data_IF_681828504933
#
_entry.id   IF_681828504933
#
_cell.length_a   1.000
_cell.length_b   1.000
_cell.length_c   1.000
_cell.angle_alpha   90.00
_cell.angle_beta   90.00
_cell.angle_gamma   90.00
#
_symmetry.space_group_name_H-M   'P 1'
#
loop_
_entity.id
_entity.type
_entity.pdbx_description
1 polymer ?
#
# COMPACT_ATOMS: atom_id res chain seq x y z
N UNK A 1 45.29 27.13 -30.14
CA UNK A 1 45.05 26.57 -31.86
C UNK A 1 43.87 25.53 -31.80
N UNK A 2 42.74 25.12 -32.34
CA UNK A 2 41.87 25.15 -32.79
C UNK A 2 40.57 24.39 -31.51
N UNK A 3 39.87 25.29 -31.02
CA UNK A 3 38.17 25.29 -30.94
C UNK A 3 37.73 23.97 -31.51
N UNK A 4 36.96 23.18 -30.50
CA UNK A 4 35.98 22.09 -30.99
C UNK A 4 34.24 22.85 -30.24
N UNK A 5 33.52 23.03 -31.47
CA UNK A 5 32.16 23.53 -30.68
C UNK A 5 31.34 22.18 -30.27
N UNK A 6 30.51 22.46 -29.22
CA UNK A 6 29.43 21.99 -29.01
C UNK A 6 28.13 22.45 -29.09
N UNK A 7 27.54 21.96 -29.76
CA UNK A 7 26.02 22.38 -30.01
C UNK A 7 25.24 22.17 -29.26
N UNK A 8 24.33 22.85 -28.82
CA UNK A 8 23.06 23.55 -28.19
C UNK A 8 21.95 23.01 -28.96
N UNK A 9 21.03 22.22 -28.66
CA UNK A 9 20.09 21.96 -29.08
C UNK A 9 18.84 22.09 -28.00
N UNK A 10 18.83 23.90 -28.45
CA UNK A 10 17.29 24.41 -28.11
C UNK A 10 16.15 24.40 -28.86
N UNK A 11 15.34 23.51 -28.74
CA UNK A 11 13.92 23.27 -29.35
C UNK A 11 13.13 24.49 -29.26
N UNK A 12 12.84 25.14 -30.44
CA UNK A 12 12.11 26.28 -30.50
C UNK A 12 10.49 25.71 -30.25
N UNK A 13 9.84 26.37 -28.89
CA UNK A 13 8.37 26.61 -29.20
C UNK A 13 7.73 27.66 -30.29
N UNK A 14 7.00 26.63 -31.22
CA UNK A 14 6.21 28.18 -32.30
C UNK A 14 4.69 28.42 -31.42
N UNK A 15 5.27 29.73 -31.17
CA UNK A 15 3.73 30.66 -30.81
C UNK A 15 3.02 30.89 -32.06
N UNK A 16 1.83 30.33 -32.43
CA UNK A 16 0.84 30.67 -33.32
C UNK A 16 -0.17 32.04 -32.96
N UNK A 17 0.64 33.39 -33.48
CA UNK A 17 -0.52 34.54 -33.32
C UNK A 17 -1.80 34.24 -34.38
N UNK A 18 -2.52 34.40 -34.10
CA UNK A 18 -3.41 34.69 -35.03
C UNK A 18 -4.39 36.10 -34.52
N UNK A 19 -4.21 37.21 -36.05
CA UNK A 19 -4.19 38.28 -35.92
C UNK A 19 -6.08 38.40 -36.04
N UNK A 20 -6.90 38.83 -35.38
CA UNK A 20 -8.64 38.66 -35.96
C UNK A 20 -8.78 40.63 -36.00
N UNK A 21 -8.95 40.56 -37.30
CA UNK A 21 -9.50 41.85 -37.46
C UNK A 21 -10.97 41.93 -37.34
N UNK A 22 -10.79 43.80 -36.52
CA UNK A 22 -12.10 43.81 -36.42
C UNK A 22 -12.80 44.63 -37.59
N UNK A 23 -13.80 43.78 -37.99
CA UNK A 23 -15.12 44.94 -38.63
C UNK A 23 -16.46 44.93 -38.12
N UNK A 24 -16.65 46.23 -37.59
CA UNK A 24 -17.95 46.71 -37.16
C UNK A 24 -19.01 46.49 -38.12
N UNK A 25 -19.67 45.96 -37.43
CA UNK A 25 -21.39 45.46 -38.03
C UNK A 25 -22.45 45.66 -36.85
N UNK A 26 -23.06 46.60 -36.74
CA UNK A 26 -24.36 46.43 -35.74
C UNK A 26 -25.61 45.66 -36.55
N UNK A 27 -26.12 44.48 -36.09
CA UNK A 27 -27.54 43.84 -36.61
C UNK A 27 -27.30 43.47 -34.93
N UNK A 28 -28.70 43.51 -34.34
CA UNK A 28 -29.54 42.84 -33.50
C UNK A 28 -30.07 42.10 -33.70
N UNK A 29 -29.74 40.82 -33.01
CA UNK A 29 -30.50 39.38 -32.86
C UNK A 29 -30.25 38.63 -31.78
N UNK A 30 -31.59 38.20 -31.37
CA UNK A 30 -32.41 37.69 -30.00
C UNK A 30 -31.07 36.38 -29.36
N UNK A 31 -30.90 36.90 -27.92
CA UNK A 31 -30.46 35.60 -26.86
C UNK A 31 -31.09 34.09 -27.21
N UNK A 32 -29.89 33.76 -27.84
CA UNK A 32 -30.18 32.55 -27.51
C UNK A 32 -29.15 31.51 -27.96
N UNK A 33 -28.37 31.48 -26.99
CA UNK A 33 -27.02 30.75 -26.99
C UNK A 33 -26.36 30.71 -25.65
N UNK A 34 -27.13 30.42 -24.34
CA UNK A 34 -26.30 30.43 -22.88
C UNK A 34 -26.64 28.86 -22.61
N UNK A 35 -26.93 28.26 -22.99
CA UNK A 35 -27.31 26.97 -21.63
C UNK A 35 -26.80 25.72 -22.65
N UNK A 36 -25.46 26.18 -23.10
CA UNK A 36 -24.80 23.92 -23.45
C UNK A 36 -23.19 24.07 -22.79
N UNK A 37 -23.01 24.82 -21.81
CA UNK A 37 -21.60 25.12 -21.46
C UNK A 37 -21.15 24.49 -20.24
N UNK A 38 -22.41 23.86 -19.30
CA UNK A 38 -21.85 23.43 -18.06
C UNK A 38 -21.93 21.83 -17.56
N UNK A 39 -22.63 20.72 -18.74
CA UNK A 39 -22.50 19.43 -19.00
C UNK A 39 -21.47 18.79 -19.60
N UNK A 40 -21.22 19.58 -20.18
CA UNK A 40 -19.58 18.51 -21.16
C UNK A 40 -18.26 18.33 -19.93
N UNK A 41 -17.72 19.35 -19.25
CA UNK A 41 -17.18 19.11 -18.19
C UNK A 41 -16.86 17.95 -17.65
N UNK A 42 -18.18 17.60 -16.50
CA UNK A 42 -18.26 16.42 -15.61
C UNK A 42 -18.28 15.37 -16.55
N UNK A 43 -18.47 14.70 -17.78
CA UNK A 43 -18.64 13.64 -18.83
C UNK A 43 -17.14 13.66 -18.90
N UNK A 44 -16.19 14.45 -19.14
CA UNK A 44 -14.93 14.65 -19.60
C UNK A 44 -14.14 13.96 -19.05
N UNK A 45 -14.41 14.33 -17.52
CA UNK A 45 -13.90 14.52 -16.14
C UNK A 45 -13.60 12.45 -15.99
N UNK A 46 -15.58 12.55 -15.98
CA UNK A 46 -15.06 11.03 -15.68
C UNK A 46 -15.02 9.88 -17.34
N UNK A 47 -14.54 10.29 -17.82
CA UNK A 47 -13.79 9.90 -18.99
C UNK A 47 -12.55 9.46 -19.02
N UNK A 48 -11.90 10.99 -18.72
CA UNK A 48 -10.36 10.71 -17.93
C UNK A 48 -10.46 9.48 -16.98
N UNK A 49 -11.10 9.65 -16.14
CA UNK A 49 -10.95 8.79 -14.65
C UNK A 49 -10.85 7.38 -15.14
N UNK A 50 -11.72 6.90 -15.93
CA UNK A 50 -12.58 5.87 -16.64
C UNK A 50 -11.25 4.66 -17.34
N UNK A 51 -10.69 6.36 -18.25
CA UNK A 51 -9.14 5.70 -19.23
C UNK A 51 -7.96 5.62 -17.99
N UNK A 52 -8.08 6.33 -16.79
CA UNK A 52 -7.14 6.15 -16.09
C UNK A 52 -7.12 4.77 -14.70
N UNK A 53 -8.00 4.05 -14.84
CA UNK A 53 -8.64 2.95 -14.29
C UNK A 53 -8.34 1.86 -15.15
N UNK A 54 -8.36 2.29 -16.69
CA UNK A 54 -7.97 1.14 -17.84
C UNK A 54 -6.27 0.94 -18.12
N UNK A 55 -5.80 2.24 -17.76
CA UNK A 55 -4.08 2.02 -17.89
C UNK A 55 -3.72 1.36 -16.80
N UNK A 56 -4.26 1.51 -15.49
CA UNK A 56 -3.94 0.95 -14.13
C UNK A 56 -4.17 -0.44 -14.40
N UNK A 57 -5.38 -1.17 -15.21
CA UNK A 57 -5.88 -2.69 -15.08
C UNK A 57 -4.29 -2.97 -16.44
N UNK A 58 -4.11 -1.91 -17.25
CA UNK A 58 -2.74 -2.84 -17.98
C UNK A 58 -1.63 -2.64 -17.33
N UNK A 59 -1.03 -1.89 -16.80
CA UNK A 59 0.04 -1.93 -15.97
C UNK A 59 0.10 -2.75 -15.29
N UNK A 60 -1.00 -3.36 -14.16
CA UNK A 60 -1.13 -4.68 -13.21
C UNK A 60 -1.36 -5.58 -14.25
N UNK A 61 -1.67 -5.97 -15.29
CA UNK A 61 -1.54 -7.41 -16.72
C UNK A 61 0.20 -7.12 -16.96
N UNK A 62 0.56 -6.45 -17.21
CA UNK A 62 1.99 -6.02 -17.46
C UNK A 62 2.84 -6.53 -16.42
N UNK A 63 2.18 -6.16 -14.91
CA UNK A 63 3.25 -6.79 -13.64
C UNK A 63 3.34 -8.00 -13.82
N UNK A 64 1.88 -8.55 -13.53
CA UNK A 64 2.00 -9.81 -13.34
C UNK A 64 2.53 -10.68 -14.36
N UNK A 65 2.41 -10.34 -15.19
CA UNK A 65 3.50 -11.08 -16.10
C UNK A 65 5.43 -11.25 -15.55
N UNK A 66 5.23 -9.95 -14.54
CA UNK A 66 6.81 -9.21 -14.60
C UNK A 66 7.26 -10.09 -12.97
N UNK A 67 6.21 -10.66 -12.33
CA UNK A 67 6.24 -11.08 -11.31
C UNK A 67 7.31 -12.85 -11.94
N UNK A 68 6.76 -13.58 -12.38
CA UNK A 68 7.41 -14.64 -13.50
C UNK A 68 8.72 -14.73 -13.60
N UNK A 69 8.76 -13.57 -14.27
CA UNK A 69 10.47 -12.77 -14.99
C UNK A 69 11.54 -12.81 -13.62
N UNK A 70 10.66 -11.90 -12.49
CA UNK A 70 12.02 -11.53 -11.48
C UNK A 70 12.05 -12.21 -10.41
N UNK A 71 11.02 -13.59 -10.09
CA UNK A 71 10.75 -14.58 -8.78
C UNK A 71 10.56 -15.32 -8.93
N UNK A 72 10.44 -16.02 -10.58
CA UNK A 72 10.16 -17.36 -10.80
C UNK A 72 11.05 -18.30 -10.41
N UNK A 73 12.25 -17.79 -10.69
CA UNK A 73 13.52 -19.32 -10.22
C UNK A 73 13.59 -19.14 -8.55
N UNK A 74 13.01 -18.41 -7.80
CA UNK A 74 12.78 -19.04 -6.45
C UNK A 74 11.52 -18.83 -5.84
N UNK A 75 10.53 -18.87 -6.20
CA UNK A 75 9.08 -18.74 -5.75
C UNK A 75 8.09 -19.60 -6.73
N UNK A 76 7.18 -20.38 -6.36
CA UNK A 76 5.67 -21.08 -6.83
C UNK A 76 5.01 -19.60 -6.94
N UNK A 77 4.59 -19.08 -8.07
CA UNK A 77 3.86 -18.34 -7.99
C UNK A 77 2.55 -18.57 -8.03
N UNK A 78 1.40 -18.06 -7.49
CA UNK A 78 0.14 -18.02 -7.63
C UNK A 78 -1.14 -16.65 -7.26
N UNK A 79 -2.00 -16.42 -8.07
CA UNK A 79 -2.11 -15.01 -7.90
C UNK A 79 -3.94 -15.82 -7.71
N UNK A 80 -4.76 -15.81 -6.71
CA UNK A 80 -5.90 -16.77 -5.85
C UNK A 80 -6.81 -15.46 -5.52
N UNK A 81 -8.00 -15.87 -6.15
CA UNK A 81 -9.69 -14.63 -5.10
C UNK A 81 -9.38 -15.54 -4.00
N UNK A 82 -9.96 -14.16 -3.31
CA UNK A 82 -10.26 -14.56 -1.88
C UNK A 82 -11.21 -14.09 -1.57
N UNK A 83 -11.82 -14.19 -0.51
CA UNK A 83 -13.18 -13.48 -0.33
C UNK A 83 -13.00 -12.75 1.30
N UNK A 84 -13.18 -11.46 1.11
CA UNK A 84 -13.92 -10.51 2.64
C UNK A 84 -14.64 -10.14 2.59
N UNK A 85 -15.07 -9.41 4.18
CA UNK A 85 -16.19 -9.14 4.68
C UNK A 85 -17.13 -8.05 3.13
N UNK A 86 -18.66 -8.20 3.36
CA UNK A 86 -19.34 -7.38 2.78
C UNK A 86 -18.77 -5.88 2.66
N UNK A 87 -18.99 -5.01 1.45
CA UNK A 87 -18.72 -3.78 1.18
C UNK A 87 -19.15 -2.85 2.54
N UNK A 88 -18.34 -1.58 2.72
CA UNK A 88 -18.54 -1.13 3.89
C UNK A 88 -19.84 0.00 3.40
N UNK A 89 -19.95 0.63 1.83
CA UNK A 89 -20.95 1.18 1.62
C UNK A 89 -21.62 0.25 0.45
N UNK A 90 -22.83 0.37 0.66
CA UNK A 90 -23.85 -0.08 -0.47
C UNK A 90 -24.49 1.06 -1.57
N UNK A 91 -24.08 1.20 -2.68
CA UNK A 91 -24.45 2.47 -3.38
C UNK A 91 -26.29 1.85 -3.74
N UNK A 92 -26.49 0.92 -3.89
CA UNK A 92 -27.88 0.77 -3.99
C UNK A 92 -27.88 -0.57 -3.52
N UNK A 93 -28.77 -0.70 -2.22
CA UNK A 93 -29.24 -1.67 -1.58
C UNK A 93 -30.31 -2.73 -2.27
N UNK A 94 -30.74 -2.66 -3.35
CA UNK A 94 -31.75 -2.93 -4.22
C UNK A 94 -31.19 -4.01 -5.32
N UNK A 95 -29.70 -3.96 -5.73
CA UNK A 95 -28.96 -4.47 -6.51
C UNK A 95 -28.77 -5.98 -6.14
N UNK A 96 -29.03 -6.79 -7.34
CA UNK A 96 -28.87 -8.35 -6.93
C UNK A 96 -27.31 -8.21 -6.66
N UNK A 97 -26.62 -8.81 -5.52
CA UNK A 97 -25.71 -8.93 -4.90
C UNK A 97 -24.92 -8.22 -3.91
N UNK A 98 -25.73 -6.51 -4.02
CA UNK A 98 -25.55 -5.27 -3.41
C UNK A 98 -24.71 -5.93 -1.48
N UNK A 99 -24.88 -6.79 -1.16
CA UNK A 99 -24.45 -7.13 0.12
C UNK A 99 -23.58 -8.59 -0.14
N UNK A 100 -23.07 -8.75 -1.15
CA UNK A 100 -22.13 -10.01 -1.32
C UNK A 100 -20.65 -9.69 -0.66
N UNK A 101 -20.01 -10.69 -0.03
CA UNK A 101 -18.71 -10.59 0.71
C UNK A 101 -18.18 -10.19 -1.10
N UNK A 102 -16.97 -9.08 -0.55
CA UNK A 102 -15.83 -8.86 -1.73
C UNK A 102 -14.82 -9.38 -2.02
N UNK A 103 -15.01 -9.62 -2.80
CA UNK A 103 -13.60 -10.94 -3.63
C UNK A 103 -12.68 -10.04 -4.19
N UNK A 104 -11.20 -10.13 -3.82
CA UNK A 104 -10.46 -9.59 -4.18
C UNK A 104 -9.11 -10.58 -4.48
N UNK A 105 -7.85 -10.41 -5.33
CA UNK A 105 -6.96 -11.27 -5.77
C UNK A 105 -6.11 -10.81 -4.35
N UNK A 106 -4.89 -11.93 -4.59
CA UNK A 106 -4.12 -12.25 -3.58
C UNK A 106 -2.80 -12.83 -4.61
N UNK A 107 -1.59 -12.02 -4.18
CA UNK A 107 -0.62 -12.98 -4.96
C UNK A 107 0.19 -13.81 -3.61
N UNK A 108 0.32 -15.58 -3.80
CA UNK A 108 0.90 -16.34 -3.23
C UNK A 108 2.16 -16.51 -3.63
N UNK A 109 3.14 -16.86 -2.85
CA UNK A 109 4.95 -16.76 -3.03
C UNK A 109 5.43 -17.70 -2.02
N UNK A 110 5.36 -18.93 -2.65
CA UNK A 110 6.02 -20.12 -2.13
C UNK A 110 7.60 -20.67 -2.83
N UNK A 111 8.61 -20.79 -1.47
CA UNK A 111 9.22 -21.30 -1.95
C UNK A 111 9.80 -22.73 -2.64
N UNK A 112 10.41 -22.27 -3.66
CA UNK A 112 10.37 -23.65 -5.22
C UNK A 112 10.91 -25.10 -4.48
N UNK A 113 11.78 -24.83 -3.60
CA UNK A 113 12.55 -25.89 -2.92
C UNK A 113 11.76 -26.18 -1.45
N UNK A 114 10.49 -26.45 -1.47
CA UNK A 114 10.00 -26.68 -0.14
C UNK A 114 9.91 -28.14 -0.01
N UNK A 115 10.21 -28.43 1.53
CA UNK A 115 9.93 -29.71 2.16
C UNK A 115 8.35 -29.90 2.04
N UNK A 116 7.40 -30.31 1.27
CA UNK A 116 5.69 -30.60 1.39
C UNK A 116 5.50 -31.23 2.70
N UNK A 117 6.36 -32.50 3.30
CA UNK A 117 6.12 -32.97 4.63
C UNK A 117 6.10 -31.92 5.79
N UNK A 118 6.65 -30.75 5.42
CA UNK A 118 6.88 -29.78 6.37
C UNK A 118 6.10 -28.67 6.68
N UNK A 119 5.63 -28.03 8.08
CA UNK A 119 5.04 -26.76 7.89
C UNK A 119 5.55 -25.71 7.92
N UNK A 120 5.35 -24.46 7.38
CA UNK A 120 6.50 -23.51 7.05
C UNK A 120 5.84 -21.91 7.68
N UNK A 121 6.77 -20.73 8.30
CA UNK A 121 6.23 -19.78 8.86
C UNK A 121 5.30 -18.76 7.70
N UNK A 122 4.31 -18.35 7.56
CA UNK A 122 3.72 -17.16 6.95
C UNK A 122 4.07 -16.19 7.05
N UNK A 123 3.79 -14.86 6.68
CA UNK A 123 3.77 -13.50 6.25
C UNK A 123 3.09 -13.00 5.50
N UNK A 124 2.07 -12.34 5.57
CA UNK A 124 1.12 -11.53 5.60
C UNK A 124 1.89 -9.84 5.11
N UNK A 125 1.91 -9.65 4.12
CA UNK A 125 2.64 -8.64 3.21
C UNK A 125 1.54 -7.39 2.83
N UNK A 126 0.80 -6.95 3.65
CA UNK A 126 0.02 -5.74 2.93
C UNK A 126 0.37 -4.68 2.23
N UNK A 127 0.01 -4.31 0.89
CA UNK A 127 0.90 -3.03 0.16
C UNK A 127 0.93 -1.90 0.69
N UNK A 128 1.68 -0.75 0.61
CA UNK A 128 1.44 0.70 0.83
C UNK A 128 0.22 1.44 0.23
N UNK A 129 0.23 3.00 0.20
CA UNK A 129 -0.64 3.83 -0.59
C UNK A 129 -2.11 3.18 -0.12
N UNK A 130 -3.07 4.20 -0.04
CA UNK A 130 -4.04 4.04 -0.12
C UNK A 130 -4.52 3.38 -1.39
N UNK A 131 -4.46 3.78 -2.29
CA UNK A 131 -4.87 3.63 -3.85
C UNK A 131 -3.43 3.49 -4.44
N UNK A 132 -2.88 2.07 -4.53
CA UNK A 132 -1.54 1.27 -4.86
C UNK A 132 -1.91 0.18 -5.12
N UNK A 133 -1.13 -0.99 -5.73
CA UNK A 133 -1.43 -2.40 -5.66
C UNK A 133 0.31 -3.07 -5.35
N UNK A 134 -0.13 -4.51 -5.20
CA UNK A 134 1.04 -5.09 -4.89
C UNK A 134 2.35 -5.06 -6.07
N UNK A 135 3.14 -4.77 -6.52
CA UNK A 135 4.15 -4.70 -7.61
C UNK A 135 5.07 -5.11 -7.72
N UNK A 136 6.04 -5.81 -8.67
CA UNK A 136 7.60 -5.92 -8.88
C UNK A 136 8.40 -5.25 -8.27
N UNK A 137 8.16 -3.65 -7.45
CA UNK A 137 8.82 -3.30 -6.82
C UNK A 137 9.19 -3.98 -5.58
N UNK A 138 8.69 -4.87 -5.07
CA UNK A 138 8.92 -5.77 -4.24
C UNK A 138 9.72 -6.96 -4.17
N UNK A 139 10.29 -6.93 -5.19
CA UNK A 139 10.91 -7.81 -5.90
C UNK A 139 12.12 -8.63 -4.84
N UNK A 140 13.09 -7.82 -5.04
CA UNK A 140 13.86 -8.18 -3.51
C UNK A 140 13.75 -8.34 -2.41
N UNK A 141 12.88 -8.04 -1.76
CA UNK A 141 12.19 -8.09 -0.35
C UNK A 141 11.36 -9.79 -0.43
N UNK A 142 10.91 -9.83 -1.87
CA UNK A 142 9.91 -11.34 -2.06
C UNK A 142 11.34 -12.31 -1.86
N UNK A 143 12.06 -12.20 -3.10
CA UNK A 143 13.46 -13.10 -3.00
C UNK A 143 14.09 -13.53 -1.64
N UNK A 144 14.26 -12.29 -0.82
CA UNK A 144 14.94 -12.31 0.77
C UNK A 144 13.96 -13.02 1.48
N UNK A 145 12.52 -12.97 1.06
CA UNK A 145 11.85 -14.01 1.91
C UNK A 145 11.53 -15.59 1.84
N UNK A 146 12.27 -15.38 0.66
CA UNK A 146 11.76 -16.29 -0.44
C UNK A 146 13.17 -17.76 0.26
N UNK A 147 13.95 -16.59 0.27
CA UNK A 147 15.95 -17.66 0.81
C UNK A 147 15.28 -17.95 2.20
N UNK A 148 14.96 -17.25 2.98
CA UNK A 148 14.53 -17.76 4.52
C UNK A 148 14.08 -18.97 4.61
N UNK A 149 12.64 -19.35 3.38
CA UNK A 149 12.02 -20.25 3.71
C UNK A 149 10.57 -19.79 4.33
N UNK A 150 10.20 -18.78 4.10
CA UNK A 150 8.68 -18.43 4.41
C UNK A 150 7.84 -18.32 3.42
N UNK A 151 6.68 -18.52 3.33
CA UNK A 151 5.57 -18.34 2.61
C UNK A 151 5.05 -16.72 2.65
N UNK A 152 4.50 -16.53 1.43
CA UNK A 152 3.82 -14.77 1.18
C UNK A 152 2.80 -14.97 0.90
N UNK A 153 1.97 -14.23 1.56
CA UNK A 153 0.31 -13.62 1.02
C UNK A 153 0.30 -12.09 1.05
N UNK A 154 0.57 -11.37 -0.09
CA UNK A 154 0.06 -10.45 -0.67
C UNK A 154 -0.92 -10.06 -0.80
N UNK A 155 -2.11 -9.36 -0.34
CA UNK A 155 -3.48 -9.67 -0.57
C UNK A 155 -3.56 -8.04 -1.50
N UNK A 156 -3.86 -8.43 -2.43
CA UNK A 156 -4.99 -6.83 -3.36
C UNK A 156 -6.21 -6.25 -2.87
N UNK A 157 -6.29 -6.04 -1.55
CA UNK A 157 -7.08 -5.55 -0.94
C UNK A 157 -8.21 -4.48 -1.21
N UNK A 158 -9.33 -4.47 -0.49
CA UNK A 158 -10.28 -3.55 -1.25
C UNK A 158 -9.70 -2.03 -1.94
N UNK A 159 -9.58 -1.51 -2.62
CA UNK A 159 -9.13 -0.18 -2.94
C UNK A 159 -8.06 -0.16 -3.52
N UNK A 160 -7.48 -1.25 -4.49
CA UNK A 160 -6.39 -1.23 -4.61
C UNK A 160 -6.72 -0.92 -6.44
N UNK A 161 -5.20 -0.47 -6.76
CA UNK A 161 -5.34 0.06 -8.57
C UNK A 161 -5.32 -1.34 -9.03
N UNK A 162 -5.58 -1.22 -9.89
CA UNK A 162 -5.33 -2.17 -11.12
C UNK A 162 -6.44 -3.02 -11.66
N UNK A 163 -7.61 -3.16 -11.19
CA UNK A 163 -8.70 -3.53 -10.68
C UNK A 163 -10.01 -3.32 -10.82
N UNK A 164 -10.18 -1.98 -11.17
CA UNK A 164 -10.68 -0.75 -12.03
C UNK A 164 -12.10 0.00 -10.93
N UNK A 165 -12.49 0.29 -11.70
CA UNK A 165 -13.05 1.87 -10.95
C UNK A 165 -13.76 1.04 -9.12
N UNK A 166 -14.67 0.62 -10.01
CA UNK A 166 -15.54 -0.48 -8.65
C UNK A 166 -14.90 -0.74 -7.71
N UNK A 167 -14.00 -1.57 -7.63
CA UNK A 167 -12.75 -2.09 -6.93
C UNK A 167 -12.24 -1.13 -5.95
N UNK A 168 -11.83 -0.38 -6.54
CA UNK A 168 -11.14 1.05 -6.20
C UNK A 168 -12.23 1.84 -5.17
N UNK A 169 -13.20 2.55 -5.43
CA UNK A 169 -14.49 2.93 -4.80
C UNK A 169 -14.72 2.06 -3.68
N UNK A 170 -14.17 0.65 -3.61
CA UNK A 170 -14.82 -0.17 -2.15
C UNK A 170 -13.86 0.29 -0.91
N UNK A 171 -13.00 0.94 -0.96
CA UNK A 171 -11.80 1.14 -0.06
C UNK A 171 -12.68 1.73 1.31
N UNK A 172 -12.11 0.78 2.51
CA UNK A 172 -12.20 1.73 3.66
C UNK A 172 -11.67 1.96 5.27
N UNK A 173 -11.01 3.12 4.80
CA UNK A 173 -9.60 3.05 4.70
C UNK A 173 -9.27 3.04 6.26
N UNK A 174 -8.48 2.50 6.74
CA UNK A 174 -8.79 2.03 8.34
C UNK A 174 -9.63 1.37 9.39
N UNK A 175 -10.32 0.33 8.05
CA UNK A 175 -11.50 -0.49 8.50
C UNK A 175 -11.39 -1.69 8.13
N UNK A 176 -12.58 -2.31 6.78
CA UNK A 176 -12.35 -3.41 5.94
C UNK A 176 -11.29 -4.06 5.20
N UNK A 177 -10.50 -3.11 5.12
CA UNK A 177 -8.93 -3.60 4.30
C UNK A 177 -8.45 -4.17 4.91
N UNK A 178 -8.15 -4.15 6.27
CA UNK A 178 -7.60 -4.85 7.81
C UNK A 178 -8.04 -6.01 7.78
N UNK A 179 -9.33 -6.42 7.61
CA UNK A 179 -10.46 -7.45 7.31
C UNK A 179 -10.17 -8.37 5.81
N UNK A 180 -9.46 -7.53 4.91
CA UNK A 180 -9.72 -8.69 3.99
C UNK A 180 -8.23 -9.03 3.78
N UNK A 181 -7.10 -8.50 4.67
CA UNK A 181 -5.81 -8.85 4.61
C UNK A 181 -5.53 -9.94 6.42
N UNK A 182 -6.80 -10.19 6.87
CA UNK A 182 -7.11 -11.15 8.16
C UNK A 182 -7.92 -12.24 7.01
N UNK A 183 -8.91 -11.91 5.99
CA UNK A 183 -9.06 -12.89 5.07
C UNK A 183 -8.34 -13.84 4.59
N UNK A 184 -7.08 -12.96 4.23
CA UNK A 184 -6.00 -13.50 3.22
C UNK A 184 -5.22 -14.84 4.17
N UNK A 185 -4.73 -14.35 5.42
CA UNK A 185 -4.60 -15.06 6.07
C UNK A 185 -5.22 -16.46 6.64
N UNK A 186 -6.30 -16.26 6.78
CA UNK A 186 -7.39 -17.53 7.28
C UNK A 186 -7.58 -18.38 6.07
N UNK A 187 -7.63 -17.91 4.94
CA UNK A 187 -7.64 -18.40 3.67
C UNK A 187 -6.08 -19.42 3.41
N UNK A 188 -5.00 -18.76 3.61
CA UNK A 188 -3.68 -19.43 3.98
C UNK A 188 -3.60 -20.67 4.92
N UNK A 189 -4.24 -20.18 6.03
CA UNK A 189 -3.97 -21.29 7.17
C UNK A 189 -5.15 -22.66 6.65
N UNK A 190 -6.29 -22.33 6.17
CA UNK A 190 -6.94 -22.99 6.04
C UNK A 190 -6.73 -24.07 5.12
N UNK A 191 -6.45 -23.39 3.58
CA UNK A 191 -6.03 -24.12 2.37
C UNK A 191 -5.01 -24.22 1.83
N UNK A 192 -3.95 -24.25 2.92
CA UNK A 192 -2.82 -24.07 2.30
C UNK A 192 -1.92 -25.24 3.27
N UNK A 193 -2.14 -26.99 3.33
CA UNK A 193 -0.86 -27.67 4.31
C UNK A 193 0.26 -27.55 4.90
N UNK A 194 1.17 -26.81 3.82
CA UNK A 194 2.14 -26.60 4.02
C UNK A 194 2.51 -25.15 5.30
N UNK A 195 1.11 -24.40 5.06
CA UNK A 195 1.62 -23.10 5.94
C UNK A 195 1.46 -24.07 7.87
N UNK A 196 2.53 -23.44 8.54
CA UNK A 196 2.29 -23.49 10.05
C UNK A 196 0.82 -22.33 10.49
N UNK A 197 -0.23 -22.43 10.97
CA UNK A 197 -1.33 -21.77 11.70
C UNK A 197 -0.54 -20.81 12.75
N UNK A 198 0.81 -21.67 13.67
CA UNK A 198 0.93 -21.01 14.65
C UNK A 198 2.39 -20.05 14.69
N UNK A 199 2.87 -19.90 13.27
CA UNK A 199 3.61 -19.10 12.89
C UNK A 199 3.79 -18.23 11.50
N UNK A 200 2.70 -17.08 12.32
CA UNK A 200 2.03 -16.19 11.17
C UNK A 200 2.14 -14.90 11.68
N UNK A 201 2.69 -14.10 10.82
CA UNK A 201 3.22 -13.08 11.17
C UNK A 201 2.93 -11.91 10.21
N UNK A 202 3.04 -10.80 10.03
CA UNK A 202 2.80 -9.62 9.43
C UNK A 202 3.89 -8.56 9.23
N UNK A 203 4.05 -8.56 8.04
CA UNK A 203 5.13 -7.17 7.48
C UNK A 203 4.72 -6.01 6.54
N UNK A 204 4.64 -4.90 6.95
CA UNK A 204 3.81 -4.03 6.24
C UNK A 204 4.82 -2.42 6.26
N UNK A 205 4.47 -1.29 5.07
CA UNK A 205 5.36 -0.75 5.43
C UNK A 205 3.88 0.99 5.00
N UNK A 206 4.51 1.82 5.45
CA UNK A 206 3.28 2.98 5.39
C UNK A 206 1.56 2.47 5.33
N UNK A 207 0.76 2.80 4.68
CA UNK A 207 -0.92 2.19 4.98
C UNK A 207 -0.77 0.75 5.07
N UNK A 208 0.39 0.08 4.67
CA UNK A 208 0.11 -1.65 4.95
C UNK A 208 0.88 -1.61 6.16
N UNK A 209 1.93 -0.67 7.07
CA UNK A 209 2.36 -1.03 8.39
C UNK A 209 0.65 -0.38 9.40
N UNK A 210 -0.20 0.84 8.70
CA UNK A 210 -0.96 0.91 9.10
C UNK A 210 -2.05 -0.92 9.35
N UNK A 211 -2.58 -1.25 8.33
CA UNK A 211 -2.78 -2.66 8.40
C UNK A 211 -2.42 -3.58 8.92
N UNK A 212 -1.00 -3.64 9.67
CA UNK A 212 -0.09 -4.63 9.82
C UNK A 212 -0.15 -4.20 11.74
N UNK A 213 -0.34 -2.66 12.10
CA UNK A 213 -0.98 -2.49 13.15
C UNK A 213 -2.49 -2.80 13.75
N UNK A 214 -3.24 -2.40 12.82
CA UNK A 214 -4.92 -2.94 13.54
C UNK A 214 -5.37 -3.72 13.51
N UNK A 215 -4.43 -4.97 12.39
CA UNK A 215 -4.89 -6.46 12.14
C UNK A 215 -4.14 -6.77 13.72
N UNK A 216 -2.86 -6.75 14.26
CA UNK A 216 -2.60 -7.20 15.64
C UNK A 216 -3.39 -6.52 16.76
N UNK A 217 -4.17 -5.25 16.71
CA UNK A 217 -4.50 -5.19 17.48
C UNK A 217 -6.55 -5.57 18.02
N UNK A 218 -6.88 -6.03 16.23
CA UNK A 218 -8.46 -6.76 16.19
C UNK A 218 -8.20 -7.56 16.48
N UNK A 219 -6.68 -8.73 15.91
CA UNK A 219 -6.54 -10.13 16.16
C UNK A 219 -5.52 -10.43 16.91
N UNK A 220 -5.18 -10.43 17.87
CA UNK A 220 -3.93 -10.89 18.24
C UNK A 220 -3.69 -11.99 18.44
N UNK A 221 -4.48 -13.01 18.93
CA UNK A 221 -4.08 -14.39 19.09
C UNK A 221 -3.73 -15.14 17.50
N UNK A 222 -3.75 -14.73 16.21
CA UNK A 222 -3.39 -15.24 15.13
C UNK A 222 -2.54 -14.67 14.57
N UNK A 223 -1.32 -13.41 15.36
CA UNK A 223 -0.36 -13.55 14.70
C UNK A 223 1.09 -13.60 15.85
N UNK A 224 2.10 -14.45 15.79
CA UNK A 224 3.33 -14.35 16.35
C UNK A 224 3.86 -12.67 16.56
N UNK A 225 4.12 -12.04 15.87
CA UNK A 225 4.75 -11.35 15.70
C UNK A 225 4.46 -10.43 14.37
N UNK A 226 4.65 -8.62 14.29
CA UNK A 226 4.38 -7.46 13.70
C UNK A 226 5.70 -6.95 13.53
N UNK A 227 5.69 -6.14 11.82
CA UNK A 227 6.60 -5.15 11.69
C UNK A 227 5.64 -4.20 10.73
N UNK A 228 6.16 -3.18 11.36
CA UNK A 228 5.21 -2.08 10.56
C UNK A 228 6.61 -0.93 11.06
N UNK A 229 6.78 -0.42 9.19
CA UNK A 229 7.72 0.34 8.96
C UNK A 229 7.13 1.67 8.40
N UNK A 230 7.30 2.83 8.72
CA UNK A 230 6.86 4.13 8.31
C UNK A 230 5.14 3.90 8.28
N UNK A 231 4.58 3.70 9.32
CA UNK A 231 3.38 3.12 9.50
C UNK A 231 2.55 4.83 9.78
N UNK A 232 1.70 4.82 8.56
CA UNK A 232 0.53 6.12 9.01
C UNK A 232 -0.10 5.58 10.43
N UNK A 233 0.08 6.08 11.06
CA UNK A 233 -0.80 5.48 12.66
C UNK A 233 -1.38 6.78 13.20
N UNK A 234 -1.67 8.17 12.84
CA UNK A 234 -2.83 9.12 13.09
C UNK A 234 -3.22 9.92 11.67
N UNK A 235 -4.27 9.72 11.83
CA UNK A 235 -5.79 10.01 10.55
C UNK A 235 -5.75 11.39 10.61
N UNK A 236 -5.75 11.78 12.32
CA UNK A 236 -6.43 13.61 12.37
C UNK A 236 -4.84 14.06 12.47
N UNK A 237 -3.70 13.52 12.81
CA UNK A 237 -2.44 14.69 13.04
C UNK A 237 -2.22 14.17 11.33
N UNK A 238 -2.07 13.35 10.32
CA UNK A 238 -2.29 13.44 9.01
C UNK A 238 -2.92 14.06 8.22
N UNK A 239 -4.24 14.66 8.66
CA UNK A 239 -5.08 15.32 7.66
C UNK A 239 -4.30 16.80 8.48
N UNK A 240 -3.79 17.33 9.46
CA UNK A 240 -3.44 18.61 9.74
C UNK A 240 -2.02 19.15 9.00
N UNK A 241 -1.04 18.08 8.60
CA UNK A 241 0.02 18.61 7.74
C UNK A 241 0.13 18.19 6.12
N UNK A 242 -0.93 17.32 5.52
CA UNK A 242 -1.63 17.20 4.27
C UNK A 242 -2.03 18.57 3.81
N UNK A 243 -2.05 18.60 1.97
CA UNK A 243 -2.66 19.66 1.42
C UNK A 243 -3.94 19.00 1.58
N UNK A 244 -4.99 20.19 0.65
CA UNK A 244 -6.24 20.19 0.45
C UNK A 244 -7.16 19.26 -0.28
N UNK A 245 -6.01 18.86 -1.58
CA UNK A 245 -6.69 17.49 -2.45
C UNK A 245 -6.27 16.27 -1.83
N UNK A 246 -5.18 15.94 -0.59
CA UNK A 246 -5.37 15.03 -0.18
C UNK A 246 -6.29 14.75 0.99
N UNK A 247 -6.71 15.77 1.89
CA UNK A 247 -7.93 15.75 2.42
C UNK A 247 -9.37 15.24 1.65
N UNK A 248 -9.02 16.03 0.64
CA UNK A 248 -10.15 16.07 -0.29
C UNK A 248 -10.87 14.55 -0.58
N UNK A 249 -9.96 13.82 -0.99
CA UNK A 249 -9.95 12.18 -1.17
C UNK A 249 -10.57 11.36 -0.48
N UNK A 250 -10.18 11.59 0.96
CA UNK A 250 -9.92 11.25 2.28
C UNK A 250 -11.54 11.45 2.72
N UNK A 251 -11.94 12.53 2.51
CA UNK A 251 -13.88 12.88 2.55
C UNK A 251 -14.39 13.08 1.57
N UNK A 252 -13.55 12.22 0.09
CA UNK A 252 -14.86 11.82 -0.56
C UNK A 252 -16.11 10.56 -0.51
N UNK A 253 -17.09 10.77 -1.61
CA UNK A 253 -18.23 9.76 -0.82
C UNK A 253 -17.59 8.52 -0.41
N UNK A 254 -16.96 7.78 -0.86
CA UNK A 254 -16.90 6.36 -1.88
C UNK A 254 -15.62 6.17 -0.69
N UNK A 255 -14.89 7.16 -0.14
CA UNK A 255 -13.91 6.80 0.97
C UNK A 255 -14.54 7.04 2.52
N UNK A 256 -13.27 7.94 3.61
CA UNK A 256 -14.36 7.86 5.03
C UNK A 256 -15.36 8.82 4.56
N UNK A 257 -15.97 9.58 3.71
CA UNK A 257 -17.01 10.51 3.48
C UNK A 257 -17.38 11.37 4.18
N UNK A 258 -17.06 12.07 5.22
CA UNK A 258 -16.59 13.26 5.75
C UNK A 258 -15.14 13.77 5.93
N UNK A 259 -14.79 15.13 6.52
CA UNK A 259 -13.53 15.35 6.75
C UNK A 259 -13.24 15.18 8.29
N UNK A 260 -12.22 15.51 8.50
CA UNK A 260 -11.64 15.42 9.90
C UNK A 260 -12.33 16.24 10.73
N UNK A 261 -12.85 17.69 10.34
CA UNK A 261 -13.45 18.42 11.12
C UNK A 261 -15.12 18.31 11.65
N UNK A 262 -15.19 17.57 10.30
CA UNK A 262 -16.90 17.27 10.11
C UNK A 262 -17.04 16.12 11.76
N UNK A 263 -16.49 15.23 11.26
CA UNK A 263 -15.91 13.81 12.22
C UNK A 263 -14.88 13.32 12.89
N UNK A 264 -14.20 14.29 13.84
CA UNK A 264 -12.97 13.85 14.58
C UNK A 264 -13.03 12.27 14.81
N UNK A 265 -14.02 11.47 15.49
CA UNK A 265 -14.50 10.86 15.99
C UNK A 265 -13.77 9.23 15.12
N UNK A 266 -14.39 9.63 13.39
CA UNK A 266 -14.09 8.38 12.83
C UNK A 266 -12.82 8.52 12.21
N UNK A 267 -12.05 9.41 12.36
CA UNK A 267 -10.40 9.61 12.24
C UNK A 267 -10.09 8.89 13.16
N UNK A 268 -10.00 9.11 14.18
CA UNK A 268 -10.08 8.71 15.33
C UNK A 268 -9.56 6.69 15.47
N UNK A 269 -10.73 6.47 14.56
CA UNK A 269 -11.47 4.99 14.95
C UNK A 269 -10.65 4.43 14.59
N UNK A 270 -10.17 5.20 12.56
CA UNK A 270 -9.43 4.61 11.92
C UNK A 270 -8.22 4.51 12.43
N UNK A 271 -7.66 5.23 13.27
CA UNK A 271 -5.94 5.12 13.59
C UNK A 271 -5.57 4.64 14.63
N UNK A 272 -4.46 3.81 14.44
CA UNK A 272 -3.76 2.83 14.83
C UNK A 272 -3.49 3.21 16.37
N UNK A 273 -2.88 4.75 16.33
CA UNK A 273 -2.33 5.52 18.24
C UNK A 273 -3.67 5.49 19.18
N UNK A 274 -4.97 5.11 18.92
CA UNK A 274 -6.13 5.38 19.49
C UNK A 274 -6.26 3.68 20.23
N UNK A 275 -6.10 2.92 19.30
CA UNK A 275 -5.58 1.15 19.84
C UNK A 275 -4.86 0.79 20.53
N UNK A 276 -3.97 1.56 20.80
CA UNK A 276 -2.49 1.15 21.38
C UNK A 276 -2.66 0.13 22.36
N UNK A 277 -3.68 0.32 23.42
CA UNK A 277 -4.42 -0.29 24.69
C UNK A 277 -4.55 -1.66 24.58
N UNK A 278 -4.67 -2.46 22.93
CA UNK A 278 -5.15 -3.55 22.33
C UNK A 278 -3.76 -4.71 22.24
N UNK A 279 -2.43 -3.71 21.62
CA UNK A 279 -1.29 -4.44 21.65
C UNK A 279 -1.21 -5.97 22.55
N UNK A 280 -0.98 -7.30 21.62
CA UNK A 280 -0.73 -7.95 22.61
C UNK A 280 0.41 -8.52 22.12
N UNK A 281 0.53 -8.51 20.39
CA UNK A 281 1.23 -9.21 19.88
C UNK A 281 2.60 -8.43 19.85
N UNK A 282 4.09 -9.49 19.54
CA UNK A 282 5.24 -8.75 19.17
C UNK A 282 5.59 -7.49 18.59
N UNK A 283 5.90 -6.57 18.55
CA UNK A 283 5.83 -5.43 17.54
C UNK A 283 7.25 -4.89 17.32
N UNK A 284 7.68 -4.82 16.13
CA UNK A 284 8.42 -3.73 15.62
C UNK A 284 8.50 -2.81 14.77
N UNK A 285 8.89 -1.33 15.60
CA UNK A 285 8.43 0.27 14.87
C UNK A 285 9.72 0.08 14.21
N UNK A 286 9.65 0.69 13.09
CA UNK A 286 10.68 1.85 12.07
C UNK A 286 10.31 2.61 11.76
N UNK A 287 10.56 4.02 11.39
CA UNK A 287 11.00 4.93 10.92
C UNK A 287 11.84 6.23 10.58
N UNK A 288 11.87 7.14 9.75
CA UNK A 288 13.15 8.29 9.71
C UNK A 288 12.68 9.06 9.60
N UNK A 289 13.52 9.90 10.01
CA UNK A 289 13.57 11.57 10.19
C UNK A 289 13.45 12.51 9.03
N UNK A 290 13.54 11.67 7.59
CA UNK A 290 13.71 12.55 6.21
C UNK A 290 12.51 11.93 6.04
N UNK A 291 11.74 11.28 5.82
CA UNK A 291 10.20 10.68 5.38
C UNK A 291 9.66 11.60 5.02
N UNK A 292 9.23 11.81 3.92
CA UNK A 292 8.90 12.90 2.86
C UNK A 292 7.26 12.24 2.81
N UNK A 293 6.78 11.42 3.08
CA UNK A 293 5.29 10.59 3.28
C UNK A 293 4.76 10.88 4.29
N UNK A 294 5.01 10.08 5.19
CA UNK A 294 4.50 10.44 7.03
C UNK A 294 5.71 10.26 7.77
N UNK A 295 4.70 11.69 7.97
CA UNK A 295 5.80 12.87 9.05
C UNK A 295 6.24 11.53 10.43
N UNK A 296 8.22 12.09 10.61
CA UNK A 296 7.92 11.11 11.87
C UNK A 296 7.38 11.78 13.24
N UNK A 297 6.76 12.55 13.42
CA UNK A 297 5.90 13.13 14.38
C UNK A 297 4.81 12.21 14.57
N UNK A 298 4.04 11.53 13.51
CA UNK A 298 2.66 11.32 13.43
C UNK A 298 3.49 9.31 14.17
N UNK A 299 4.64 9.04 13.81
CA UNK A 299 5.17 7.86 14.28
C UNK A 299 5.55 7.83 15.75
N UNK A 300 6.82 9.30 16.17
CA UNK A 300 6.35 9.06 17.26
C UNK A 300 5.49 9.91 18.38
N UNK A 301 4.15 9.76 17.90
CA UNK A 301 3.24 10.10 18.53
C UNK A 301 2.21 8.64 18.84
N UNK A 302 2.94 7.89 18.18
CA UNK A 302 2.03 6.09 18.34
C UNK A 302 3.31 5.58 19.11
N UNK A 303 4.53 5.73 19.11
CA UNK A 303 5.74 5.23 20.27
C UNK A 303 5.39 5.61 21.27
N UNK A 304 5.24 7.41 21.65
CA UNK A 304 4.85 7.65 23.05
C UNK A 304 3.54 6.85 23.44
N UNK A 305 2.36 7.24 22.75
CA UNK A 305 0.99 5.80 22.96
C UNK A 305 1.08 5.06 23.63
N UNK A 306 1.84 4.18 22.64
CA UNK A 306 2.28 2.76 23.25
C UNK A 306 2.99 2.51 24.88
N UNK A 307 4.27 3.46 24.72
CA UNK A 307 4.74 3.67 25.57
C UNK A 307 4.26 4.04 26.73
N UNK A 308 3.28 4.81 26.92
CA UNK A 308 2.31 5.02 27.78
C UNK A 308 0.89 4.41 27.89
N UNK A 309 0.69 3.64 27.49
CA UNK A 309 -0.30 2.40 27.54
C UNK A 309 0.40 1.04 28.17
N UNK A 310 1.76 1.43 28.45
CA UNK A 310 2.81 0.29 29.00
C UNK A 310 2.53 -1.14 28.77
N UNK A 311 2.87 -0.89 26.87
CA UNK A 311 3.02 -1.73 25.85
C UNK A 311 4.65 -2.15 25.70
N UNK A 312 4.48 -3.56 25.45
CA UNK A 312 5.97 -4.01 25.32
C UNK A 312 6.28 -3.92 23.54
N UNK A 313 7.28 -3.37 23.22
CA UNK A 313 7.41 -3.23 21.49
C UNK A 313 8.69 -3.10 21.52
N UNK A 314 9.80 -3.17 20.19
CA UNK A 314 11.02 -2.80 19.64
C UNK A 314 10.42 -1.63 19.06
N UNK A 315 11.45 -0.04 19.03
CA UNK A 315 10.98 0.53 17.68
C UNK A 315 12.20 1.00 17.12
N UNK A 316 12.98 1.44 16.34
CA UNK A 316 14.09 1.99 15.74
C UNK A 316 13.60 3.96 15.08
N UNK A 317 14.62 4.65 15.07
CA UNK A 317 13.64 6.25 14.56
C UNK A 317 15.58 5.95 14.10
N UNK A 318 15.45 5.82 12.59
CA UNK A 318 16.44 6.25 12.40
C UNK A 318 16.81 7.49 11.63
N UNK A 319 18.17 8.74 11.64
CA UNK A 319 17.98 10.09 11.98
C UNK A 319 18.75 10.24 9.74
N UNK A 320 18.50 11.03 9.29
CA UNK A 320 18.78 11.12 7.93
C UNK A 320 19.20 10.28 6.68
N UNK A 321 18.85 8.79 7.02
CA UNK A 321 18.69 8.23 6.26
C UNK A 321 18.54 8.28 4.74
N UNK A 322 19.20 8.42 3.83
CA UNK A 322 18.31 8.84 2.45
C UNK A 322 17.92 7.88 1.57
N UNK A 323 16.53 8.19 0.98
CA UNK A 323 15.70 7.53 0.82
C UNK A 323 14.46 8.06 1.04
N UNK A 324 13.95 8.68 2.10
CA UNK A 324 12.95 9.14 2.39
C UNK A 324 11.93 8.05 2.72
N UNK A 325 10.24 7.93 2.63
CA UNK A 325 9.58 6.88 2.65
C UNK A 325 10.02 5.63 2.31
N UNK A 326 10.86 5.27 1.62
CA UNK A 326 11.61 4.52 1.28
C UNK A 326 13.12 3.50 1.75
N UNK A 327 13.49 4.60 2.32
CA UNK A 327 14.45 4.23 3.14
C UNK A 327 15.07 2.75 3.08
N UNK A 328 14.43 2.00 3.52
CA UNK A 328 14.65 0.50 4.11
C UNK A 328 14.38 -0.33 2.62
N UNK A 329 13.09 0.18 1.86
CA UNK A 329 12.97 -1.06 0.81
C UNK A 329 13.76 -0.34 -0.38
N UNK A 330 14.83 0.39 -1.01
CA UNK A 330 15.47 0.61 -1.66
C UNK A 330 16.70 -0.73 -1.62
N UNK A 331 17.69 -0.25 -2.92
CA UNK A 331 18.51 -1.50 -3.14
C UNK A 331 19.81 -0.97 -2.58
N UNK A 332 19.92 -0.14 -1.39
CA UNK A 332 21.26 0.55 -0.73
C UNK A 332 21.92 -0.44 0.16
N UNK A 333 23.21 -0.66 0.43
CA UNK A 333 23.55 -1.13 1.45
C UNK A 333 23.10 -1.04 2.83
N UNK A 334 22.69 0.35 3.26
CA UNK A 334 22.35 0.59 4.46
C UNK A 334 20.66 0.63 4.62
N UNK A 335 20.07 -0.01 3.29
CA UNK A 335 18.85 -0.38 3.64
C UNK A 335 18.80 -2.03 3.55
N UNK A 336 20.02 -2.28 2.83
CA UNK A 336 19.68 -3.99 3.54
C UNK A 336 20.21 -4.63 5.01
N UNK A 337 20.98 -3.59 5.25
CA UNK A 337 21.30 -3.30 6.91
C UNK A 337 20.18 -3.44 7.65
N UNK A 338 19.52 -2.31 7.33
CA UNK A 338 18.00 -2.36 7.94
C UNK A 338 17.08 -3.42 7.76
N UNK A 339 17.03 -4.02 6.52
CA UNK A 339 16.14 -5.17 6.16
C UNK A 339 16.54 -6.17 7.37
N UNK A 340 18.18 -6.20 7.38
CA UNK A 340 18.71 -7.93 7.98
C UNK A 340 18.12 -7.26 9.39
N UNK A 341 18.08 -6.16 9.85
CA UNK A 341 17.41 -5.84 11.78
C UNK A 341 15.98 -6.21 11.24
N UNK A 342 14.59 -6.57 10.58
CA UNK A 342 13.67 -6.89 10.73
C UNK A 342 13.70 -8.22 10.28
N UNK A 343 14.42 -8.48 9.48
CA UNK A 343 13.96 -10.46 8.99
C UNK A 343 14.91 -10.86 10.52
N UNK A 344 16.08 -10.45 11.05
CA UNK A 344 15.80 -10.78 12.47
C UNK A 344 15.10 -11.07 13.50
N UNK A 345 14.57 -9.93 13.85
CA UNK A 345 13.40 -9.85 15.04
C UNK A 345 12.08 -10.55 14.15
N UNK A 346 11.45 -11.10 13.15
CA UNK A 346 10.60 -11.78 12.37
C UNK A 346 11.31 -13.03 13.00
N UNK A 347 12.19 -13.74 12.44
CA UNK A 347 13.21 -15.04 12.51
C UNK A 347 13.08 -15.22 13.98
N UNK A 348 13.33 -14.74 14.58
CA UNK A 348 13.73 -14.63 16.60
C UNK A 348 11.82 -15.57 16.62
N UNK A 349 10.63 -15.22 15.77
CA UNK A 349 9.51 -15.43 16.45
C UNK A 349 9.14 -16.47 15.51
N UNK A 350 9.16 -16.55 14.42
CA UNK A 350 8.56 -17.18 13.70
C UNK A 350 9.44 -18.54 13.05
N UNK A 351 10.77 -18.30 13.02
CA UNK A 351 11.86 -19.39 12.93
C UNK A 351 11.77 -20.28 11.54
N UNK A 352 12.18 -19.03 10.94
CA UNK A 352 12.25 -19.63 9.05
C UNK A 352 13.38 -20.99 8.80
N UNK A 353 13.37 -21.92 7.99
CA UNK A 353 14.56 -22.91 8.33
C UNK A 353 16.26 -22.37 7.96
N UNK A 354 15.51 -21.20 7.32
CA UNK A 354 17.53 -20.83 6.93
C UNK A 354 17.20 -19.03 7.30
N UNK A 355 17.22 -18.60 8.28
CA UNK A 355 17.51 -17.24 9.02
C UNK A 355 18.09 -16.62 8.30
N UNK A 356 18.65 -15.46 7.96
CA UNK A 356 19.55 -14.65 8.01
C UNK A 356 20.63 -14.30 8.94
N UNK A 357 21.86 -14.60 8.97
CA UNK A 357 22.59 -14.28 10.20
C UNK A 357 23.70 -13.21 9.64
N UNK A 358 23.77 -12.86 8.83
CA UNK A 358 24.64 -11.99 7.71
C UNK A 358 24.06 -11.13 6.87
N UNK A 359 24.45 -9.87 7.11
CA UNK A 359 24.06 -8.78 5.43
C UNK A 359 24.85 -9.88 3.80
N UNK A 360 25.80 -10.66 4.22
CA UNK A 360 26.34 -11.70 2.99
C UNK A 360 24.88 -12.65 2.84
N UNK A 361 24.59 -13.37 3.16
CA UNK A 361 23.22 -14.15 3.55
C UNK A 361 21.99 -13.70 2.59
N UNK A 362 21.91 -12.20 2.80
CA UNK A 362 20.88 -10.99 2.57
C UNK A 362 21.27 -11.37 0.83
N UNK A 363 22.37 -10.29 0.94
CA UNK A 363 22.83 -10.42 -0.63
C UNK A 363 23.11 -11.32 -1.84
N UNK A 364 23.32 -12.58 -0.62
CA UNK A 364 23.17 -13.70 -1.79
C UNK A 364 21.60 -14.60 -2.62
N UNK A 365 20.50 -13.76 -1.37
CA UNK A 365 19.18 -13.78 -2.10
C UNK A 365 19.01 -12.67 -3.05
N UNK A 366 19.40 -11.56 -3.53
CA UNK A 366 19.33 -11.13 -4.50
C UNK A 366 19.45 -11.33 -5.70
N UNK A 367 19.33 -10.14 -6.22
CA UNK A 367 19.07 -10.60 -7.81
C UNK A 367 20.46 -10.30 -8.47
N UNK A 368 20.78 -11.39 -8.88
CA UNK A 368 21.98 -11.92 -10.01
C UNK A 368 21.90 -10.55 -11.19
#
# INVERSE_FOLDING_TARGET
MKSHHILDASGVFATMVIVVFFVAGMLSTPSFAQEKKTEEKPALDTKFENLNHRLDQLAKSIDDVLWYDKVGDVANIDKIFIVGPPPAKVKNPTAMGAKNPVKFWSYVFIPQKLDRSKKYPLLVLPHGGVHADFTTYHTHIIRELMAQGYIVVAPEYRGSTGYGRAFYEQIDYGGLEIEDNHAARDHMVENYDVVDADRVGLIGWSHGGLIALMDVFEHPDDYRVAFAGVPVSDLVQRMGYYNDEYRQQFSAPYHIGKTANEDVQEYRRRSPVTHVGKLQTPLLIHTNTSDDDVNVLEVEHLIEALKSAGKKFEYEIFEDIPGGHSFDRIDTKKAKEIRLKIYKFLAGYLKPPHPFSSLADLEKAGYK
#
